data_IF_473759977834
#
_entry.id   IF_473759977834
#
_cell.length_a   1.000
_cell.length_b   1.000
_cell.length_c   1.000
_cell.angle_alpha   90.00
_cell.angle_beta   90.00
_cell.angle_gamma   90.00
#
_symmetry.space_group_name_H-M   'P 1'
#
loop_
_entity.id
_entity.type
_entity.pdbx_description
1 polymer ?
#
# COMPACT_ATOMS: atom_id res chain seq x y z
N UNK A 1 -0.55 -4.13 -1.75
CA UNK A 1 -0.42 -3.20 -0.50
C UNK A 1 1.56 -3.11 -0.37
N UNK A 2 1.68 -2.20 -0.24
CA UNK A 2 3.23 -2.06 0.29
C UNK A 2 2.96 -1.71 2.07
N UNK A 3 3.52 -2.21 2.32
CA UNK A 3 3.51 -2.01 3.71
C UNK A 3 4.65 -1.30 4.33
N UNK A 4 4.67 0.19 4.12
CA UNK A 4 5.93 0.66 4.90
C UNK A 4 6.45 0.52 5.97
N UNK A 5 7.56 0.86 6.29
CA UNK A 5 8.89 -0.01 7.32
C UNK A 5 8.09 0.90 8.42
N UNK A 6 7.45 1.75 8.83
CA UNK A 6 6.83 2.87 9.44
C UNK A 6 5.44 2.34 10.05
N UNK A 7 4.93 1.29 9.30
CA UNK A 7 3.24 0.78 9.29
C UNK A 7 3.48 -0.18 10.51
N UNK A 8 2.60 -0.28 11.76
CA UNK A 8 2.18 0.71 11.99
C UNK A 8 3.34 2.49 12.06
N UNK A 9 2.94 2.84 12.39
CA UNK A 9 3.96 4.33 12.15
C UNK A 9 4.44 4.79 13.78
N UNK A 10 3.94 4.55 15.09
CA UNK A 10 4.20 4.40 16.60
C UNK A 10 4.10 5.71 17.05
N UNK A 11 4.22 6.67 16.19
CA UNK A 11 4.09 8.38 16.14
C UNK A 11 2.56 8.87 16.68
N UNK A 12 1.48 8.35 16.42
CA UNK A 12 -0.08 8.19 17.61
C UNK A 12 -0.39 9.30 16.72
N UNK A 13 -1.35 9.25 17.25
CA UNK A 13 -2.48 10.71 16.47
C UNK A 13 -1.88 11.94 16.81
N UNK A 14 -2.10 13.14 15.85
CA UNK A 14 -2.57 14.25 16.68
C UNK A 14 -3.12 14.64 18.00
N UNK A 15 -2.53 15.40 18.56
CA UNK A 15 -3.28 15.55 19.77
C UNK A 15 -3.49 16.85 19.78
N UNK A 16 -4.78 17.12 20.61
CA UNK A 16 -4.56 18.35 20.83
C UNK A 16 -4.48 19.43 21.87
N UNK A 17 -3.36 18.31 22.92
CA UNK A 17 -3.20 18.96 23.65
C UNK A 17 -1.69 19.64 23.58
N UNK A 18 -1.43 19.04 22.50
CA UNK A 18 0.09 19.40 22.00
C UNK A 18 -0.08 20.26 20.35
N UNK A 19 -1.29 20.04 19.82
CA UNK A 19 -1.79 21.17 18.40
C UNK A 19 -3.06 21.67 18.58
N UNK A 20 -3.19 23.01 18.58
CA UNK A 20 -4.03 24.13 18.41
C UNK A 20 -5.28 23.75 17.38
N UNK A 21 -4.98 23.29 16.59
CA UNK A 21 -5.87 23.13 15.25
C UNK A 21 -6.86 21.88 15.70
N UNK A 22 -6.41 21.36 16.75
CA UNK A 22 -7.50 19.68 17.35
C UNK A 22 -8.14 20.08 18.27
N UNK A 23 -9.63 19.84 18.31
CA UNK A 23 -10.67 19.66 18.82
C UNK A 23 -10.51 19.01 19.82
N UNK A 24 -10.71 19.53 21.45
CA UNK A 24 -10.57 19.20 22.74
C UNK A 24 -10.97 17.79 22.89
N UNK A 25 -10.51 17.01 23.43
CA UNK A 25 -11.02 15.55 23.72
C UNK A 25 -12.59 15.57 24.18
N UNK A 26 -12.85 16.25 24.71
CA UNK A 26 -14.56 16.70 25.72
C UNK A 26 -15.52 17.08 25.17
N UNK A 27 -14.87 17.94 23.87
CA UNK A 27 -16.15 18.25 23.20
C UNK A 27 -16.22 17.51 21.57
N UNK A 28 -15.31 16.34 21.46
CA UNK A 28 -15.33 15.56 19.91
C UNK A 28 -16.67 15.08 20.27
N UNK A 29 -17.85 14.44 19.15
CA UNK A 29 -18.41 13.52 19.41
C UNK A 29 -18.11 12.13 19.55
N UNK A 30 -16.77 11.92 19.30
CA UNK A 30 -16.66 10.39 19.13
C UNK A 30 -15.77 10.42 20.85
N UNK A 31 -15.87 11.15 21.54
CA UNK A 31 -15.44 11.32 22.61
C UNK A 31 -15.44 9.95 23.55
N UNK A 32 -16.52 9.07 23.54
CA UNK A 32 -16.58 7.98 24.87
C UNK A 32 -15.65 6.44 24.49
N UNK A 33 -15.16 6.89 22.82
CA UNK A 33 -14.60 5.96 21.94
C UNK A 33 -13.11 6.05 21.75
N UNK A 34 -13.02 7.46 22.29
CA UNK A 34 -11.27 7.67 22.21
C UNK A 34 -10.67 7.96 23.77
N UNK A 35 -9.44 7.76 23.71
CA UNK A 35 -8.77 8.04 25.17
C UNK A 35 -8.83 9.82 25.34
N UNK A 36 -9.10 10.06 26.59
CA UNK A 36 -9.13 11.07 27.57
C UNK A 36 -8.16 11.74 28.53
N UNK A 37 -7.66 12.47 28.50
CA UNK A 37 -6.95 13.36 29.26
C UNK A 37 -7.48 13.00 31.21
N UNK A 38 -6.82 12.35 32.04
CA UNK A 38 -7.05 12.50 33.47
C UNK A 38 -6.96 13.56 34.25
N UNK A 39 -5.91 14.37 33.89
CA UNK A 39 -5.52 15.38 34.47
C UNK A 39 -4.18 16.01 33.98
N UNK A 40 -3.92 16.81 34.68
CA UNK A 40 -2.69 17.69 33.75
C UNK A 40 -1.11 17.86 34.47
N UNK A 41 -1.16 16.71 34.86
CA UNK A 41 0.69 16.03 35.84
C UNK A 41 1.27 16.17 34.81
N UNK A 42 2.67 15.55 34.75
CA UNK A 42 3.54 15.18 33.56
C UNK A 42 3.39 13.43 33.49
N UNK A 43 2.44 13.23 34.67
CA UNK A 43 2.13 12.02 34.76
C UNK A 43 0.89 11.19 33.96
N UNK A 44 -0.08 12.23 34.10
CA UNK A 44 -1.59 11.75 33.45
C UNK A 44 -1.01 12.29 31.93
N UNK A 45 -0.18 13.41 31.29
CA UNK A 45 0.31 13.64 30.13
C UNK A 45 0.71 12.49 29.64
N UNK A 46 1.90 11.82 30.17
CA UNK A 46 2.43 10.18 29.78
C UNK A 46 1.55 9.36 29.49
N UNK A 47 0.50 8.84 30.30
CA UNK A 47 -0.41 8.00 30.27
C UNK A 47 -1.28 8.33 29.06
N UNK A 48 -2.03 9.50 29.03
CA UNK A 48 -2.92 10.36 28.35
C UNK A 48 -2.08 9.67 26.37
N UNK A 49 -0.64 10.02 26.32
CA UNK A 49 0.17 9.68 25.40
C UNK A 49 -0.01 8.08 24.82
N UNK A 50 0.59 7.29 26.06
CA UNK A 50 0.37 5.86 25.66
C UNK A 50 -0.59 5.35 25.33
N UNK A 51 -2.04 5.91 25.73
CA UNK A 51 -3.16 5.26 25.00
C UNK A 51 -3.75 5.67 24.06
N UNK A 52 -3.29 6.84 23.37
CA UNK A 52 -3.87 7.63 22.73
C UNK A 52 -2.72 6.72 20.98
N UNK A 53 -1.58 6.02 21.78
CA UNK A 53 -0.63 5.53 20.33
C UNK A 53 -1.17 3.53 20.48
N UNK A 54 -1.63 3.62 21.70
CA UNK A 54 -2.31 2.15 21.59
C UNK A 54 -3.30 2.32 20.44
N UNK A 55 -4.33 3.54 21.26
CA UNK A 55 -5.63 3.54 20.04
C UNK A 55 -5.14 3.82 18.49
N UNK A 56 -3.85 4.31 18.65
CA UNK A 56 -3.38 4.57 17.19
C UNK A 56 -3.21 3.08 16.26
N UNK A 57 -2.54 2.25 17.39
CA UNK A 57 -1.91 1.11 16.59
C UNK A 57 -3.59 0.25 16.59
N UNK A 58 -4.48 0.27 17.17
CA UNK A 58 -5.62 -0.61 16.85
C UNK A 58 -6.04 0.03 15.75
N UNK A 59 -6.47 0.91 15.26
CA UNK A 59 -6.99 2.07 14.14
C UNK A 59 -6.12 1.40 12.84
N UNK A 60 -4.59 1.14 13.34
CA UNK A 60 -3.94 1.00 12.24
C UNK A 60 -3.83 -0.74 11.72
N UNK A 61 -4.24 -1.33 12.68
CA UNK A 61 -4.30 -2.64 12.46
C UNK A 61 -5.07 -3.33 11.94
N UNK A 62 -6.54 -2.14 11.83
CA UNK A 62 -7.38 -2.69 11.05
C UNK A 62 -7.51 -1.78 9.96
N UNK A 63 -6.84 -0.85 9.55
CA UNK A 63 -6.62 -0.59 8.20
C UNK A 63 -5.82 -1.64 7.76
N UNK A 64 -4.53 -2.23 8.14
CA UNK A 64 -4.34 -3.23 8.00
C UNK A 64 -5.28 -4.50 7.41
N UNK A 65 -5.62 -5.23 8.13
CA UNK A 65 -7.01 -6.12 7.46
C UNK A 65 -7.99 -5.56 6.86
N UNK A 66 -8.25 -4.77 6.69
CA UNK A 66 -9.11 -4.35 5.82
C UNK A 66 -8.24 -4.32 4.31
N UNK A 67 -7.18 -3.80 4.13
CA UNK A 67 -6.22 -3.71 3.21
C UNK A 67 -5.72 -5.58 2.47
N UNK A 68 -5.85 -5.96 3.72
CA UNK A 68 -5.29 -7.53 4.09
C UNK A 68 -6.33 -8.19 2.95
N UNK A 69 -7.35 -7.97 3.93
CA UNK A 69 -8.64 -8.67 3.21
C UNK A 69 -9.25 -8.21 2.10
N UNK A 70 -9.01 -7.07 1.09
CA UNK A 70 -9.52 -6.88 -0.08
C UNK A 70 -9.09 -8.14 -1.54
N UNK A 71 -7.80 -8.57 -0.76
CA UNK A 71 -6.83 -9.46 -2.27
C UNK A 71 -8.44 -10.23 -1.91
N UNK A 72 -8.64 -10.56 -3.53
CA UNK A 72 -9.56 -11.83 -4.05
C UNK A 72 -8.58 -12.73 -4.48
N UNK A 73 -7.75 -12.73 -5.40
CA UNK A 73 -6.65 -13.78 -5.77
C UNK A 73 -5.42 -13.83 -5.45
N UNK A 74 -4.71 -12.97 -5.58
CA UNK A 74 -3.46 -12.86 -4.50
C UNK A 74 -3.15 -11.66 -3.42
N UNK A 75 -2.65 -11.68 -2.74
CA UNK A 75 -1.81 -10.57 -1.80
C UNK A 75 -0.29 -10.30 -2.26
N UNK A 76 0.00 -9.34 -2.10
CA UNK A 76 1.57 -8.90 -2.19
C UNK A 76 2.04 -8.20 -1.35
N UNK A 77 2.56 -8.35 -0.13
CA UNK A 77 3.13 -7.46 0.43
C UNK A 77 4.74 -7.25 0.40
N UNK A 78 5.17 -6.04 0.22
CA UNK A 78 6.73 -5.60 0.03
C UNK A 78 6.92 -4.60 1.17
N UNK A 79 8.16 -4.40 1.50
CA UNK A 79 8.89 -3.58 2.68
C UNK A 79 10.34 -3.23 1.96
N UNK A 80 11.20 -1.90 2.40
CA UNK A 80 12.15 -1.68 2.22
C UNK A 80 12.99 -1.51 3.27
N UNK A 81 14.48 -1.85 3.45
CA UNK A 81 15.59 -1.53 4.27
C UNK A 81 16.03 0.28 4.33
N UNK A 82 16.02 0.67 3.26
CA UNK A 82 16.60 1.61 2.38
C UNK A 82 15.37 2.52 1.90
N UNK A 83 15.30 3.95 2.21
CA UNK A 83 14.76 4.97 1.21
C UNK A 83 15.59 5.29 1.50
N UNK A 84 15.21 6.56 -0.36
CA UNK A 84 16.30 7.23 -1.02
C UNK A 84 17.28 8.15 -0.67
N UNK A 85 16.55 8.91 0.75
CA UNK A 85 17.69 9.72 1.32
C UNK A 85 17.76 9.34 3.00
N UNK A 86 17.41 8.20 3.42
CA UNK A 86 17.58 8.12 4.87
C UNK A 86 18.95 7.41 4.89
N UNK A 87 19.50 7.43 6.22
CA UNK A 87 20.61 7.89 6.72
C UNK A 87 20.97 6.54 7.65
N UNK A 88 19.91 6.04 8.02
CA UNK A 88 19.59 4.78 8.87
C UNK A 88 18.97 3.97 8.32
N UNK A 89 18.86 2.58 8.11
CA UNK A 89 17.78 1.56 8.12
C UNK A 89 16.77 1.46 8.41
N UNK A 90 15.55 1.11 7.71
CA UNK A 90 14.49 1.10 8.54
C UNK A 90 13.86 -0.28 9.30
N UNK A 91 13.80 -0.95 10.47
CA UNK A 91 13.22 -1.80 10.77
C UNK A 91 12.31 -2.61 10.59
N UNK A 92 11.69 -3.68 10.15
CA UNK A 92 10.74 -4.15 9.38
C UNK A 92 9.40 -4.08 10.30
N UNK A 93 8.24 -3.69 9.36
CA UNK A 93 7.23 -3.55 10.11
C UNK A 93 6.60 -5.06 10.40
N UNK A 94 5.73 -4.45 11.82
CA UNK A 94 5.11 -5.65 12.32
C UNK A 94 4.47 -6.49 11.50
N UNK A 95 3.54 -5.64 10.86
CA UNK A 95 2.26 -6.77 10.06
C UNK A 95 3.54 -7.61 8.14
N UNK A 96 4.50 -7.55 8.50
CA UNK A 96 5.62 -7.98 7.81
C UNK A 96 5.74 -9.07 8.56
N UNK A 97 6.08 -8.84 9.82
CA UNK A 97 6.85 -9.83 10.58
C UNK A 97 6.01 -11.15 10.59
N UNK A 98 4.61 -10.48 11.09
CA UNK A 98 3.25 -11.42 11.05
C UNK A 98 2.88 -12.22 10.31
N UNK A 99 2.92 -11.60 8.84
CA UNK A 99 3.04 -12.55 7.97
C UNK A 99 3.76 -13.50 7.32
N UNK A 100 5.49 -12.97 7.72
CA UNK A 100 6.46 -13.97 7.48
C UNK A 100 5.93 -15.30 8.73
N UNK A 101 6.25 -15.21 9.53
CA UNK A 101 5.41 -15.78 10.89
C UNK A 101 4.05 -16.60 10.70
N UNK A 102 3.23 -16.11 9.96
CA UNK A 102 2.41 -17.04 9.51
C UNK A 102 2.62 -17.73 8.10
N UNK A 103 3.71 -17.17 7.13
CA UNK A 103 3.81 -18.54 5.90
C UNK A 103 4.40 -19.53 6.42
N UNK A 104 5.66 -19.30 8.03
CA UNK A 104 6.33 -20.75 8.40
C UNK A 104 5.62 -21.61 9.07
N UNK A 105 4.45 -21.27 9.68
CA UNK A 105 3.48 -21.94 9.89
C UNK A 105 2.78 -23.15 9.06
N UNK A 106 2.47 -22.30 7.65
CA UNK A 106 2.61 -23.12 6.55
C UNK A 106 3.26 -23.86 5.75
N UNK A 107 4.53 -24.01 6.64
CA UNK A 107 5.79 -24.11 5.93
C UNK A 107 6.32 -23.80 4.41
N UNK A 108 5.84 -22.46 4.29
CA UNK A 108 6.14 -21.50 3.49
C UNK A 108 7.17 -20.09 3.79
N UNK A 109 7.91 -20.17 2.87
CA UNK A 109 9.15 -18.98 3.08
C UNK A 109 8.35 -17.79 1.97
N UNK A 110 9.35 -16.17 2.62
CA UNK A 110 8.95 -14.76 1.86
C UNK A 110 9.77 -15.11 0.51
N UNK A 111 9.25 -14.88 -0.43
CA UNK A 111 10.03 -15.05 -1.93
C UNK A 111 11.43 -13.85 -1.81
N UNK A 112 11.31 -13.35 -0.95
CA UNK A 112 12.60 -12.50 -0.86
C UNK A 112 12.34 -11.78 0.74
N UNK A 113 13.18 -12.37 1.64
CA UNK A 113 13.60 -11.24 3.02
C UNK A 113 15.16 -11.26 3.04
N UNK A 114 15.69 -9.84 2.82
CA UNK A 114 16.55 -8.72 3.33
C UNK A 114 17.25 -9.41 4.33
N UNK A 115 18.59 -9.78 4.85
CA UNK A 115 18.73 -9.82 6.10
C UNK A 115 18.78 -8.30 7.04
N UNK A 116 18.80 -8.60 8.18
CA UNK A 116 18.99 -6.99 8.78
C UNK A 116 20.38 -6.72 8.95
N UNK A 117 19.94 -5.33 8.05
CA UNK A 117 21.41 -3.91 7.91
C UNK A 117 21.87 -4.16 9.26
N UNK A 118 23.53 -4.12 9.51
CA UNK A 118 24.34 -3.85 10.68
C UNK A 118 24.43 -2.23 11.04
N UNK A 119 24.02 -1.77 12.62
CA UNK A 119 23.60 -0.87 13.07
C UNK A 119 24.34 0.47 12.24
N UNK A 120 25.70 0.06 12.17
CA UNK A 120 26.19 1.47 11.39
C UNK A 120 26.65 1.19 9.58
N UNK A 121 25.64 0.23 9.39
CA UNK A 121 25.76 0.53 7.51
C UNK A 121 25.38 1.26 7.13
N UNK A 122 25.62 2.41 5.99
CA UNK A 122 25.77 3.21 5.06
C UNK A 122 24.42 2.41 4.00
N UNK A 123 23.79 3.81 3.69
CA UNK A 123 22.41 3.62 3.07
C UNK A 123 23.52 3.48 1.78
N UNK A 124 23.45 2.16 0.86
CA UNK A 124 23.86 2.07 -0.57
C UNK A 124 22.90 2.91 -1.80
N UNK A 125 22.23 3.86 -1.04
CA UNK A 125 21.53 4.17 -2.60
C UNK A 125 21.54 5.82 -2.59
N UNK A 126 22.61 6.20 -1.48
CA UNK A 126 22.75 7.20 -1.10
C UNK A 126 23.01 8.32 -2.38
N UNK A 127 24.54 7.23 -2.57
CA UNK A 127 25.50 7.87 -3.91
C UNK A 127 24.99 7.72 -5.41
N UNK A 128 23.40 7.12 -5.57
CA UNK A 128 23.43 7.14 -6.65
C UNK A 128 21.78 8.40 -7.56
N UNK A 129 21.67 9.12 -6.22
CA UNK A 129 21.00 9.94 -6.88
C UNK A 129 21.15 11.10 -8.06
N UNK A 130 22.52 11.01 -8.57
CA UNK A 130 22.15 11.47 -9.99
C UNK A 130 21.81 10.80 -11.21
N UNK A 131 20.92 11.02 -11.95
CA UNK A 131 20.26 10.45 -12.75
C UNK A 131 21.10 11.22 -14.10
N UNK A 132 21.19 11.00 -15.33
CA UNK A 132 21.31 11.67 -16.46
C UNK A 132 20.30 11.89 -16.82
N UNK A 133 19.71 13.21 -17.16
CA UNK A 133 18.45 13.87 -18.28
C UNK A 133 19.29 14.60 -19.40
N UNK A 134 18.10 13.93 -20.36
CA UNK A 134 17.04 13.19 -20.59
C UNK A 134 17.34 11.44 -20.32
N UNK A 135 16.62 10.93 -19.37
CA UNK A 135 17.16 9.31 -19.30
C UNK A 135 16.51 8.75 -20.60
N UNK A 136 17.87 8.14 -21.40
CA UNK A 136 17.35 7.59 -22.26
C UNK A 136 16.34 6.16 -22.86
N UNK A 137 15.41 7.10 -23.33
CA UNK A 137 14.25 5.97 -23.92
C UNK A 137 14.79 4.66 -24.28
N UNK A 138 15.76 4.03 -23.61
CA UNK A 138 15.96 2.49 -24.69
C UNK A 138 14.80 1.99 -24.16
N UNK A 139 13.65 2.17 -23.83
CA UNK A 139 12.22 1.44 -23.92
C UNK A 139 11.70 2.05 -25.24
N UNK A 140 11.68 3.12 -25.65
CA UNK A 140 11.28 3.96 -27.13
C UNK A 140 11.13 2.78 -28.03
N UNK A 141 12.47 2.43 -28.78
CA UNK A 141 12.67 1.43 -29.69
C UNK A 141 11.94 0.15 -29.39
N UNK A 142 11.67 -0.51 -28.03
CA UNK A 142 10.98 -1.54 -27.69
C UNK A 142 9.36 -1.24 -27.87
N UNK A 143 8.49 -0.04 -27.61
CA UNK A 143 7.61 0.06 -27.76
C UNK A 143 7.16 0.65 -28.87
N UNK A 144 8.33 0.89 -29.60
CA UNK A 144 7.96 0.93 -31.40
C UNK A 144 7.48 -0.13 -31.79
N UNK A 145 8.69 -1.30 -31.69
CA UNK A 145 8.68 -2.39 -31.91
C UNK A 145 7.27 -3.02 -31.72
N UNK A 146 6.98 -3.22 -30.24
CA UNK A 146 5.46 -3.37 -29.54
C UNK A 146 4.52 -3.19 -30.48
N UNK A 147 4.42 -1.66 -30.88
CA UNK A 147 3.16 -1.11 -31.55
C UNK A 147 3.10 -1.00 -33.18
N UNK A 148 4.43 -1.64 -33.88
CA UNK A 148 4.68 -2.51 -34.80
C UNK A 148 3.89 -3.69 -35.09
N UNK A 149 4.20 -4.64 -34.20
CA UNK A 149 3.69 -6.01 -34.10
C UNK A 149 2.35 -6.23 -33.90
N UNK A 150 1.84 -5.41 -33.04
CA UNK A 150 0.23 -4.92 -33.06
C UNK A 150 -0.36 -4.32 -34.23
N UNK A 151 0.37 -3.57 -34.85
CA UNK A 151 -0.31 -3.27 -35.86
C UNK A 151 -0.47 -4.06 -36.91
N UNK A 152 0.93 -4.66 -37.11
CA UNK A 152 0.51 -6.11 -38.35
C UNK A 152 0.14 -7.17 -38.05
N UNK A 153 -0.21 -7.60 -36.35
CA UNK A 153 -1.48 -8.13 -35.81
C UNK A 153 -2.85 -7.96 -36.11
N UNK A 154 -3.17 -6.71 -36.08
CA UNK A 154 -4.53 -5.74 -36.55
C UNK A 154 -4.35 -6.04 -37.88
N UNK A 155 -3.53 -5.83 -38.61
CA UNK A 155 -3.92 -5.95 -40.34
C UNK A 155 -3.79 -7.53 -40.58
N UNK A 156 -3.54 -8.04 -40.08
CA UNK A 156 -3.26 -9.48 -40.32
C UNK A 156 -4.20 -10.31 -39.90
N UNK A 157 -5.38 -10.06 -38.59
CA UNK A 157 -5.82 -10.13 -38.19
C UNK A 157 -7.50 -10.75 -39.07
N UNK A 158 -7.75 -11.30 -39.83
CA UNK A 158 -9.25 -11.26 -40.49
C UNK A 158 -10.28 -10.73 -39.70
N UNK A 159 -10.78 -9.60 -39.80
CA UNK A 159 -11.91 -9.43 -38.99
C UNK A 159 -13.04 -10.62 -38.52
N UNK A 160 -13.34 -10.34 -36.92
CA UNK A 160 -13.81 -11.38 -36.32
C UNK A 160 -14.88 -11.93 -37.30
N UNK A 161 -15.00 -13.18 -37.82
CA UNK A 161 -16.53 -13.93 -38.51
C UNK A 161 -17.40 -12.92 -38.02
N UNK A 162 -18.11 -12.13 -38.54
CA UNK A 162 -19.48 -11.89 -37.83
C UNK A 162 -20.32 -12.70 -37.51
N UNK A 163 -20.28 -14.23 -38.33
CA UNK A 163 -21.04 -15.04 -37.43
C UNK A 163 -20.27 -15.97 -36.67
N UNK A 164 -19.41 -15.66 -35.67
CA UNK A 164 -18.87 -16.30 -34.53
C UNK A 164 -20.69 -16.42 -33.80
N UNK A 165 -20.73 -18.00 -33.31
CA UNK A 165 -22.03 -17.87 -32.23
C UNK A 165 -22.00 -16.91 -31.33
N UNK A 166 -20.99 -17.06 -30.56
CA UNK A 166 -20.77 -16.16 -29.22
C UNK A 166 -20.81 -14.45 -29.96
N UNK A 167 -21.14 -14.06 -31.14
CA UNK A 167 -20.89 -12.72 -31.33
C UNK A 167 -22.06 -12.90 -31.74
N UNK A 168 -23.01 -13.34 -32.19
CA UNK A 168 -24.66 -13.22 -32.30
C UNK A 168 -25.01 -13.54 -30.80
N UNK A 169 -24.48 -13.80 -30.12
CA UNK A 169 -25.51 -14.33 -28.80
C UNK A 169 -25.31 -12.91 -27.94
N UNK A 170 -24.05 -12.25 -28.58
CA UNK A 170 -24.01 -11.21 -27.18
C UNK A 170 -24.65 -9.55 -28.43
N UNK A 171 -24.58 -10.03 -29.54
CA UNK A 171 -25.45 -9.09 -30.09
C UNK A 171 -27.13 -9.24 -29.78
N UNK A 172 -27.61 -10.36 -29.49
CA UNK A 172 -29.36 -10.84 -29.43
C UNK A 172 -28.74 -9.88 -27.75
N UNK A 173 -28.22 -10.07 -27.08
CA UNK A 173 -28.34 -9.65 -25.42
C UNK A 173 -27.93 -8.27 -25.55
N UNK A 174 -27.24 -7.69 -26.82
CA UNK A 174 -26.87 -5.89 -26.45
C UNK A 174 -28.03 -5.53 -26.87
N UNK A 175 -29.15 -6.09 -28.39
CA UNK A 175 -30.25 -5.79 -28.47
C UNK A 175 -31.68 -5.69 -27.75
N UNK A 176 -31.62 -6.63 -27.18
CA UNK A 176 -32.71 -6.67 -25.65
C UNK A 176 -32.54 -5.51 -24.57
N UNK A 177 -31.32 -5.70 -24.45
CA UNK A 177 -30.79 -4.48 -23.41
C UNK A 177 -30.72 -2.92 -23.91
N UNK A 178 -30.69 -2.86 -25.02
CA UNK A 178 -31.10 -1.62 -25.74
C UNK A 178 -32.90 -1.51 -25.84
N UNK A 179 -33.45 -2.47 -25.73
CA UNK A 179 -34.76 -2.01 -25.97
C UNK A 179 -35.58 -1.68 -24.81
N UNK A 180 -34.75 -2.44 -23.53
CA UNK A 180 -35.33 -2.42 -22.31
C UNK A 180 -35.27 -0.57 -22.09
N UNK A 181 -33.97 -0.04 -22.33
CA UNK A 181 -33.98 0.97 -22.19
C UNK A 181 -34.15 2.73 -23.01
N UNK A 182 -35.54 1.82 -24.27
CA UNK A 182 -36.32 3.00 -24.13
C UNK A 182 -37.79 2.95 -24.09
#
# INVERSE_FOLDING_TARGET
FVAENVFPSGRGRSRWVSTAAELPGPLRGDRDSVPQISGWSTKDLAAYTAEMKEDSLLEETRLAYVAFTRARLGLHISGHRWGRTQVKPRGVSQFLADAKDWLATQGQEPAVWAPEPEPDEANPHLSDLSVAWPIELASFERRELLAQQVREQLASSARPNPSSPKLVELRGELDLLLAEAK
#
